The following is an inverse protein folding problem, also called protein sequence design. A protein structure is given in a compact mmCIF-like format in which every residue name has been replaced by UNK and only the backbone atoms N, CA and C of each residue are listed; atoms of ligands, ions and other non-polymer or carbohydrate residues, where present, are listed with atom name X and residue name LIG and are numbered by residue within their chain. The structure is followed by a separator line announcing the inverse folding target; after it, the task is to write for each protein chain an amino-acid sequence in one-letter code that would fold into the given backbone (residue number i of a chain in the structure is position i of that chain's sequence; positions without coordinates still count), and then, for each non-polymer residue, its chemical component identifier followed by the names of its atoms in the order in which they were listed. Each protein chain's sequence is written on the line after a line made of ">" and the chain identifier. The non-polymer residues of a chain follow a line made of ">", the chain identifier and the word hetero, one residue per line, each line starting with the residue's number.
data_IF_820388000586
#
_entry.id   IF_820388000586
#
_cell.length_a   1.000
_cell.length_b   1.000
_cell.length_c   1.000
_cell.angle_alpha   90.00
_cell.angle_beta   90.00
_cell.angle_gamma   90.00
#
_symmetry.space_group_name_H-M   'P 1'
#
loop_
_entity.id
_entity.type
_entity.pdbx_description
1 polymer ?
#
# COMPACT_ATOMS: atom_id res chain seq x y z
N UNK A 1 5.14 19.42 15.41
CA UNK A 1 3.39 18.73 14.92
C UNK A 1 3.55 17.56 13.51
N UNK A 2 2.74 16.55 13.71
CA UNK A 2 2.68 15.72 12.72
C UNK A 2 2.69 16.55 11.19
N UNK A 3 2.80 15.86 10.20
CA UNK A 3 2.91 16.68 9.02
C UNK A 3 1.55 15.94 8.41
N UNK A 4 0.97 14.84 8.79
CA UNK A 4 -0.08 14.22 8.37
C UNK A 4 -1.30 13.72 9.30
N UNK A 5 -2.31 14.14 9.54
CA UNK A 5 -3.64 13.94 10.30
C UNK A 5 -4.72 13.29 9.31
N UNK A 6 -5.32 12.17 9.63
CA UNK A 6 -6.30 11.31 9.49
C UNK A 6 -7.80 11.56 9.98
N UNK A 7 -8.44 12.10 9.03
CA UNK A 7 -9.96 12.43 9.80
C UNK A 7 -10.41 10.71 9.50
N UNK A 8 -11.02 10.38 10.63
CA UNK A 8 -11.50 9.14 10.30
C UNK A 8 -13.36 9.43 11.18
N UNK A 9 -13.76 8.68 10.21
CA UNK A 9 -15.27 8.42 11.31
C UNK A 9 -15.78 7.00 10.85
N UNK A 10 -16.41 5.94 10.96
CA UNK A 10 -17.41 4.87 10.96
C UNK A 10 -18.91 5.47 9.67
N UNK A 11 -18.53 4.82 9.06
CA UNK A 11 -19.54 4.53 7.94
C UNK A 11 -20.15 3.39 7.26
N UNK A 12 -21.12 2.93 7.97
CA UNK A 12 -21.88 1.71 7.26
C UNK A 12 -21.61 1.25 5.68
N UNK A 13 -21.56 0.05 5.07
CA UNK A 13 -21.26 -0.37 3.89
C UNK A 13 -22.52 0.23 3.20
N UNK A 14 -23.46 0.02 3.38
CA UNK A 14 -25.07 0.52 2.85
C UNK A 14 -24.56 2.07 2.39
N UNK A 15 -23.91 2.86 2.86
CA UNK A 15 -24.33 4.62 2.82
C UNK A 15 -22.52 4.91 2.25
N UNK A 16 -22.33 3.76 1.95
CA UNK A 16 -21.23 3.73 1.02
C UNK A 16 -21.67 3.94 -0.64
N UNK A 17 -21.30 4.85 -1.31
CA UNK A 17 -21.25 5.03 -2.45
C UNK A 17 -20.14 3.98 -3.50
N UNK A 18 -21.04 3.05 -4.52
CA UNK A 18 -20.26 1.72 -5.31
C UNK A 18 -19.12 2.49 -6.02
N UNK A 19 -18.99 3.31 -5.93
CA UNK A 19 -17.05 3.40 -6.72
C UNK A 19 -16.19 3.84 -6.17
N UNK A 20 -16.29 3.81 -4.84
CA UNK A 20 -15.41 3.45 -3.66
C UNK A 20 -15.48 2.03 -3.00
N UNK A 21 -16.13 1.37 -4.19
CA UNK A 21 -15.95 -0.12 -2.99
C UNK A 21 -14.89 -0.70 -4.52
N UNK A 22 -13.69 -1.69 -3.53
CA UNK A 22 -12.80 -2.35 -4.18
C UNK A 22 -13.28 -3.42 -5.27
N UNK A 23 -14.72 -4.29 -5.04
CA UNK A 23 -15.24 -4.80 -5.79
C UNK A 23 -16.92 -4.67 -6.03
N UNK A 24 -17.56 -5.14 -6.60
CA UNK A 24 -19.07 -5.01 -7.12
C UNK A 24 -19.32 -5.46 -5.56
N UNK A 25 -21.01 -5.05 -5.41
CA UNK A 25 -21.12 -6.25 -4.23
C UNK A 25 -22.92 -6.06 -4.31
N UNK A 26 -23.42 -7.10 -4.69
CA UNK A 26 -25.15 -6.63 -5.04
C UNK A 26 -25.71 -7.07 -4.23
N UNK A 27 -25.21 -8.14 -2.67
CA UNK A 27 -25.67 -8.03 -1.43
C UNK A 27 -25.33 -7.56 -0.28
N UNK A 28 -25.49 -6.41 0.64
CA UNK A 28 -24.87 -6.03 1.54
C UNK A 28 -25.07 -6.96 2.82
N UNK A 29 -24.03 -7.13 3.65
CA UNK A 29 -24.60 -8.11 4.33
C UNK A 29 -25.27 -7.20 5.58
N UNK A 30 -26.04 -7.13 6.11
CA UNK A 30 -25.87 -6.34 7.22
C UNK A 30 -25.19 -6.85 8.73
N UNK A 31 -23.89 -6.07 8.43
CA UNK A 31 -22.74 -5.92 9.06
C UNK A 31 -22.84 -4.47 9.99
N UNK A 32 -22.55 -4.95 11.37
CA UNK A 32 -22.43 -3.56 12.43
C UNK A 32 -21.07 -3.62 13.09
N UNK A 33 -20.80 -2.25 12.97
CA UNK A 33 -19.53 -1.98 14.24
C UNK A 33 -19.36 -3.10 15.23
N UNK A 34 -18.34 -3.68 15.51
CA UNK A 34 -18.80 -4.04 16.78
C UNK A 34 -17.38 -3.00 17.55
N UNK A 35 -18.05 -2.32 18.86
CA UNK A 35 -17.50 -1.17 19.49
C UNK A 35 -16.28 -1.69 19.72
N UNK A 36 -15.86 -2.15 19.78
CA UNK A 36 -14.67 -2.72 20.61
C UNK A 36 -13.35 -2.37 19.78
N UNK A 37 -13.63 -2.67 18.18
CA UNK A 37 -12.95 -3.15 16.98
C UNK A 37 -12.63 -1.65 16.80
N UNK A 38 -13.79 -0.66 16.82
CA UNK A 38 -14.05 0.34 16.32
C UNK A 38 -12.75 1.45 17.29
N UNK A 39 -13.09 1.01 18.55
CA UNK A 39 -12.51 1.62 19.62
C UNK A 39 -10.86 1.38 19.65
N UNK A 40 -10.60 0.06 19.24
CA UNK A 40 -9.05 -0.35 18.83
C UNK A 40 -8.53 0.78 18.17
N UNK A 41 -9.13 0.59 17.05
CA UNK A 41 -8.91 1.19 15.87
C UNK A 41 -8.61 2.77 15.74
N UNK A 42 -10.05 3.21 16.40
CA UNK A 42 -9.74 4.94 17.03
C UNK A 42 -8.14 5.21 17.70
N UNK A 43 -8.13 4.57 18.19
CA UNK A 43 -6.99 4.24 19.34
C UNK A 43 -5.37 4.27 18.52
N UNK A 44 -5.46 3.40 17.56
CA UNK A 44 -3.81 3.17 16.44
C UNK A 44 -4.48 4.53 15.84
N UNK A 45 -5.52 5.49 14.90
CA UNK A 45 -5.26 6.24 14.05
C UNK A 45 -4.97 7.74 15.70
N UNK A 46 -5.37 7.52 16.42
CA UNK A 46 -4.93 8.67 17.55
C UNK A 46 -3.79 8.89 17.74
N UNK A 47 -3.17 7.23 17.73
CA UNK A 47 -1.44 7.25 18.01
C UNK A 47 -0.87 7.79 17.07
N UNK A 48 -1.38 7.58 15.29
CA UNK A 48 -0.44 7.86 14.50
C UNK A 48 -1.12 9.35 14.32
N UNK A 49 -1.70 10.37 14.72
CA UNK A 49 -2.17 11.49 14.68
C UNK A 49 -1.24 12.19 15.59
N UNK A 50 -1.04 11.86 16.14
CA UNK A 50 -0.21 12.31 17.48
C UNK A 50 1.54 12.29 17.46
N UNK A 51 2.08 11.24 16.73
CA UNK A 51 3.48 10.37 16.39
C UNK A 51 3.65 10.47 15.57
N UNK A 52 2.87 10.39 14.51
CA UNK A 52 3.61 10.18 12.89
C UNK A 52 4.34 8.49 12.84
N UNK A 53 5.05 9.00 11.56
CA UNK A 53 6.06 7.89 11.12
C UNK A 53 7.13 8.78 10.73
N UNK A 54 8.43 8.35 11.48
CA UNK A 54 9.59 9.40 10.64
C UNK A 54 9.83 9.22 9.82
N UNK A 55 9.91 7.72 9.05
CA UNK A 55 10.61 7.30 7.77
C UNK A 55 9.57 8.10 6.59
N UNK A 56 8.13 8.16 6.82
CA UNK A 56 6.84 8.86 6.52
C UNK A 56 7.21 10.11 6.15
N UNK A 57 7.49 10.67 7.09
CA UNK A 57 8.04 12.09 7.32
C UNK A 57 9.47 12.55 6.92
N UNK A 58 10.69 11.67 6.75
CA UNK A 58 11.45 12.27 6.05
C UNK A 58 10.94 11.64 4.55
N UNK A 59 10.63 10.93 3.91
CA UNK A 59 10.21 10.80 2.71
C UNK A 59 9.23 11.90 1.77
N UNK A 60 8.24 12.11 2.93
CA UNK A 60 7.48 12.86 2.08
C UNK A 60 7.41 14.54 2.90
N UNK A 61 8.88 14.97 3.65
CA UNK A 61 8.75 16.00 4.02
C UNK A 61 9.06 17.05 2.65
N UNK A 62 7.92 17.51 2.61
CA UNK A 62 7.53 18.70 1.69
C UNK A 62 7.38 20.26 2.69
N UNK A 63 7.03 20.12 3.67
CA UNK A 63 6.54 21.24 4.21
C UNK A 63 4.93 21.70 3.79
N UNK A 64 4.22 20.83 3.63
CA UNK A 64 3.14 20.58 3.24
C UNK A 64 2.14 19.59 4.54
N UNK A 65 0.68 20.45 5.15
CA UNK A 65 -0.03 19.53 5.81
C UNK A 65 -0.43 18.88 4.90
N UNK A 66 -0.58 17.51 5.42
CA UNK A 66 -1.42 16.50 4.48
C UNK A 66 -2.77 16.10 5.74
N UNK A 67 -4.11 16.23 4.95
CA UNK A 67 -5.06 15.39 5.75
C UNK A 67 -5.39 14.27 4.59
N UNK A 68 -5.51 13.48 5.43
CA UNK A 68 -6.47 12.08 4.47
C UNK A 68 -8.02 11.84 5.30
N UNK A 69 -9.09 11.45 4.68
CA UNK A 69 -9.93 11.23 5.21
C UNK A 69 -9.61 9.53 5.15
N UNK A 70 -10.56 9.08 6.29
CA UNK A 70 -10.48 7.47 6.16
C UNK A 70 -11.99 7.30 6.68
N UNK A 71 -11.99 6.53 6.12
CA UNK A 71 -13.35 5.45 6.48
C UNK A 71 -13.13 3.99 7.09
N UNK A 72 -14.13 4.08 7.86
CA UNK A 72 -13.88 2.82 8.67
C UNK A 72 -15.16 2.00 8.38
N UNK A 73 -15.46 0.98 7.68
CA UNK A 73 -16.37 0.38 7.49
C UNK A 73 -16.65 -1.74 7.81
N UNK A 74 -17.76 -2.08 7.71
CA UNK A 74 -17.80 -3.51 8.08
C UNK A 74 -18.33 -3.80 6.26
N UNK A 75 -18.52 -5.53 6.43
CA UNK A 75 -19.83 -6.12 5.75
C UNK A 75 -19.07 -6.46 4.27
N UNK A 76 -17.82 -5.97 3.78
CA UNK A 76 -17.10 -6.60 2.68
C UNK A 76 -16.43 -7.52 2.88
N UNK A 77 -16.82 -8.46 2.09
CA UNK A 77 -15.78 -9.83 1.92
C UNK A 77 -14.75 -9.59 2.21
N UNK A 78 -13.72 -11.05 2.26
CA UNK A 78 -12.22 -10.95 2.59
C UNK A 78 -11.97 -10.95 1.00
N UNK A 79 -11.14 -11.01 0.51
CA UNK A 79 -9.40 -10.56 1.10
C UNK A 79 -9.60 -8.46 1.41
N UNK A 80 -10.45 -8.49 1.11
CA UNK A 80 -10.53 -6.47 1.36
C UNK A 80 -10.40 -6.02 2.61
N UNK A 81 -9.03 -5.81 3.72
CA UNK A 81 -8.83 -5.72 4.85
C UNK A 81 -8.61 -4.08 5.27
N UNK A 82 -8.12 -3.44 4.10
CA UNK A 82 -7.74 -2.08 3.80
C UNK A 82 -7.46 -1.83 2.36
N UNK A 83 -8.17 -0.35 2.04
CA UNK A 83 -7.19 -0.11 0.82
C UNK A 83 -7.50 1.65 0.40
N UNK A 84 -7.07 2.26 -0.41
CA UNK A 84 -7.09 3.28 -1.15
C UNK A 84 -7.18 3.50 -2.48
N UNK A 85 -8.26 4.55 -2.37
CA UNK A 85 -8.78 5.38 -3.61
C UNK A 85 -8.43 5.99 -3.81
N UNK A 86 -8.29 6.74 -5.35
CA UNK A 86 -8.22 8.50 -5.85
C UNK A 86 -9.76 8.91 -5.76
N UNK A 87 -10.44 9.94 -4.98
CA UNK A 87 -11.68 10.09 -5.36
C UNK A 87 -11.53 11.56 -5.47
N UNK A 88 -11.87 12.04 -7.06
CA UNK A 88 -11.74 13.59 -7.18
C UNK A 88 -10.29 14.14 -7.14
N UNK A 89 -9.22 13.43 -7.41
CA UNK A 89 -8.16 14.03 -7.04
C UNK A 89 -7.48 14.03 -5.47
N UNK A 90 -8.39 13.44 -4.41
CA UNK A 90 -7.79 13.33 -3.37
C UNK A 90 -7.92 11.70 -3.05
N UNK A 91 -6.62 11.25 -2.62
CA UNK A 91 -7.00 9.85 -2.32
C UNK A 91 -7.90 9.94 -0.89
N UNK A 92 -8.63 8.62 -0.61
CA UNK A 92 -9.34 8.15 0.63
C UNK A 92 -9.05 7.06 0.87
N UNK A 93 -8.43 6.91 2.19
CA UNK A 93 -8.56 5.65 2.91
C UNK A 93 -9.22 4.67 3.67
N UNK A 94 -9.70 3.44 3.49
CA UNK A 94 -10.76 2.67 3.88
C UNK A 94 -9.99 1.47 4.61
N UNK A 95 -10.87 1.12 5.43
CA UNK A 95 -10.18 0.20 6.82
C UNK A 95 -11.85 -0.48 6.64
N UNK A 96 -11.70 -2.12 6.44
CA UNK A 96 -12.67 -2.88 7.11
C UNK A 96 -12.68 -4.00 7.92
N UNK A 97 -13.21 -3.70 9.20
CA UNK A 97 -13.28 -4.06 10.30
C UNK A 97 -13.60 -5.75 10.26
N UNK A 98 -14.41 -6.46 9.36
CA UNK A 98 -14.55 -7.51 9.05
C UNK A 98 -13.65 -8.52 9.34
N UNK A 99 -12.33 -7.76 8.57
CA UNK A 99 -10.98 -8.69 8.67
C UNK A 99 -9.73 -8.71 9.51
N UNK A 100 -10.74 -8.20 10.56
CA UNK A 100 -9.55 -7.97 12.06
C UNK A 100 -10.10 -8.80 13.15
N UNK A 101 -9.31 -9.11 13.44
CA UNK A 101 -9.21 -9.19 15.60
C UNK A 101 -8.59 -8.31 15.97
N UNK A 102 -9.01 -7.86 17.65
CA UNK A 102 -9.09 -6.92 17.89
C UNK A 102 -7.41 -6.91 18.34
N UNK A 103 -6.82 -8.49 18.90
CA UNK A 103 -5.21 -8.33 18.70
C UNK A 103 -4.48 -8.32 17.81
N UNK A 104 -5.44 -8.40 16.33
CA UNK A 104 -4.72 -8.19 14.89
C UNK A 104 -4.60 -6.56 15.05
N UNK A 105 -5.54 -5.45 15.26
CA UNK A 105 -5.58 -4.07 14.91
C UNK A 105 -4.50 -3.92 16.31
N UNK A 106 -4.72 -4.24 17.28
CA UNK A 106 -3.33 -3.86 18.56
C UNK A 106 -1.78 -4.02 18.32
N UNK A 107 -1.62 -5.13 17.38
CA UNK A 107 -0.37 -5.83 16.82
C UNK A 107 0.34 -5.13 15.80
N UNK A 108 -1.15 -5.07 15.10
CA UNK A 108 -0.47 -4.52 13.49
C UNK A 108 -1.17 -3.30 12.67
N UNK A 109 -2.15 -2.85 13.52
CA UNK A 109 -2.99 -1.82 12.68
C UNK A 109 -2.03 -0.55 12.55
N UNK A 110 -1.53 -0.49 13.37
CA UNK A 110 -0.58 0.92 12.85
C UNK A 110 0.57 1.10 11.29
N UNK A 111 0.67 -0.70 11.12
CA UNK A 111 1.82 -0.58 9.87
C UNK A 111 1.11 -0.87 8.77
N UNK A 112 -0.24 -1.08 8.82
CA UNK A 112 -1.53 -0.96 7.84
C UNK A 112 -1.80 0.33 7.90
N UNK A 113 -2.06 0.85 8.69
CA UNK A 113 -2.37 2.49 8.44
C UNK A 113 -1.23 2.95 7.75
N UNK A 114 0.01 2.89 8.33
CA UNK A 114 1.31 3.24 7.71
C UNK A 114 1.71 3.15 6.07
N UNK A 115 1.57 1.80 5.75
CA UNK A 115 1.03 1.40 4.23
C UNK A 115 -0.25 2.06 3.29
N UNK A 116 -0.90 2.49 4.27
CA UNK A 116 -2.60 3.05 2.88
C UNK A 116 -2.08 4.65 2.82
N UNK A 117 -1.84 5.09 4.03
CA UNK A 117 -0.91 6.44 3.71
C UNK A 117 0.08 6.48 2.89
N UNK A 118 0.67 5.60 3.02
CA UNK A 118 1.77 5.54 1.74
C UNK A 118 1.26 5.84 0.34
N UNK A 119 0.03 5.03 0.23
CA UNK A 119 -0.29 5.16 -1.24
C UNK A 119 -0.76 6.31 -1.42
N UNK A 120 -1.96 6.71 -0.53
CA UNK A 120 -2.45 8.25 -0.56
C UNK A 120 -0.94 9.47 -1.10
N UNK A 121 -0.09 9.25 -0.08
CA UNK A 121 1.01 9.79 -0.67
C UNK A 121 1.29 9.97 -2.03
N UNK A 122 1.79 8.82 -2.05
CA UNK A 122 2.07 8.10 -3.59
C UNK A 122 1.85 8.64 -5.15
N UNK A 123 0.28 8.93 -4.71
CA UNK A 123 -1.04 9.04 -5.22
C UNK A 123 -0.59 10.60 -6.54
N UNK A 124 0.32 11.83 -6.37
CA UNK A 124 0.29 12.27 -6.75
C UNK A 124 1.35 12.05 -7.72
N UNK A 125 2.29 11.23 -7.00
CA UNK A 125 3.71 10.89 -8.40
C UNK A 125 3.53 9.78 -8.99
N UNK A 126 2.62 8.98 -9.04
CA UNK A 126 2.34 7.99 -9.74
C UNK A 126 0.84 8.09 -10.20
N UNK A 127 -0.22 9.11 -10.84
CA UNK A 127 -1.13 9.52 -11.23
C UNK A 127 -0.95 9.58 -12.99
N UNK A 128 0.40 9.78 -13.39
CA UNK A 128 0.82 9.94 -15.08
C UNK A 128 1.37 8.81 -15.36
N UNK A 129 1.96 7.69 -14.29
CA UNK A 129 2.06 6.57 -15.13
C UNK A 129 1.54 5.79 -15.73
N UNK A 130 1.87 6.04 -17.13
CA UNK A 130 1.43 5.14 -18.68
C UNK A 130 0.66 3.35 -17.47
N UNK A 131 -0.40 3.37 -17.79
CA UNK A 131 -0.87 2.29 -17.12
C UNK A 131 -1.30 1.30 -18.18
N UNK A 132 -1.39 1.94 -19.17
CA UNK A 132 -2.42 1.29 -20.77
C UNK A 132 -1.36 -0.13 -21.02
N UNK A 133 0.14 -0.27 -20.96
CA UNK A 133 0.42 -1.10 -20.68
C UNK A 133 0.83 -1.93 -19.32
N UNK A 134 0.98 -3.53 -20.24
CA UNK A 134 1.22 -4.38 -19.00
C UNK A 134 2.70 -4.41 -18.61
N UNK A 135 3.57 -3.36 -19.11
CA UNK A 135 5.23 -2.85 -18.16
C UNK A 135 4.21 -2.23 -17.48
N UNK A 136 3.49 -1.26 -18.05
CA UNK A 136 3.08 0.06 -17.44
C UNK A 136 2.80 -0.11 -16.15
N UNK A 137 1.49 -1.22 -15.79
CA UNK A 137 1.33 -1.75 -14.30
C UNK A 137 1.98 -2.33 -13.59
N UNK A 138 2.72 -3.18 -14.22
CA UNK A 138 3.82 -3.57 -13.34
C UNK A 138 4.96 -2.70 -12.92
N UNK A 139 5.42 -2.19 -13.73
CA UNK A 139 6.00 -0.51 -13.02
C UNK A 139 5.28 0.07 -12.08
N UNK A 140 4.28 0.15 -11.70
CA UNK A 140 2.94 0.87 -10.42
C UNK A 140 2.82 -0.40 -9.58
N UNK A 141 3.10 -1.27 -10.18
CA UNK A 141 3.26 -2.16 -8.23
C UNK A 141 4.74 -2.31 -7.94
N UNK A 142 5.11 -2.11 -8.61
CA UNK A 142 6.84 -2.45 -8.00
C UNK A 142 6.89 -1.04 -6.80
N UNK A 143 6.93 0.20 -7.61
CA UNK A 143 6.64 1.64 -6.94
C UNK A 143 6.12 1.85 -5.69
N UNK A 144 4.71 1.60 -6.21
CA UNK A 144 3.32 1.42 -4.93
C UNK A 144 3.67 0.81 -4.06
N UNK A 145 3.08 -0.44 -4.46
CA UNK A 145 3.21 -1.57 -3.24
C UNK A 145 4.16 -1.47 -2.65
N UNK A 146 5.80 -1.46 -3.62
CA UNK A 146 7.24 -1.98 -2.71
C UNK A 146 7.40 -0.68 -1.72
N UNK A 147 7.13 0.60 -2.34
CA UNK A 147 7.04 1.51 -1.29
C UNK A 147 6.23 1.48 0.21
N UNK A 148 5.04 1.63 -0.33
CA UNK A 148 4.11 1.04 1.08
C UNK A 148 4.16 -0.24 1.85
N UNK A 149 4.85 -0.87 1.13
CA UNK A 149 5.47 -2.70 1.99
C UNK A 149 6.70 -1.99 2.80
N UNK A 150 7.68 -1.32 2.35
CA UNK A 150 8.51 -0.84 2.64
C UNK A 150 8.58 -0.24 3.83
N UNK A 151 7.30 1.06 3.87
CA UNK A 151 7.55 2.24 4.90
C UNK A 151 6.64 1.41 5.66
N UNK A 152 5.39 0.55 5.53
CA UNK A 152 4.86 -0.23 6.37
C UNK A 152 5.10 -1.30 6.96
N UNK A 153 6.68 -1.78 6.99
CA UNK A 153 7.22 -2.88 7.15
C UNK A 153 7.04 -3.16 8.46
N UNK A 154 6.85 -4.63 8.99
CA UNK A 154 6.75 -5.01 10.42
C UNK A 154 8.18 -5.07 10.97
N UNK A 155 8.60 -4.04 12.06
CA UNK A 155 9.79 -4.48 12.87
C UNK A 155 10.64 -3.01 12.03
N UNK A 156 11.78 -3.27 12.18
CA UNK A 156 13.39 -2.92 12.21
C UNK A 156 12.95 -2.78 10.29
N UNK A 157 13.34 -2.03 9.70
CA UNK A 157 13.37 -1.46 8.26
C UNK A 157 14.99 -1.67 7.93
N UNK A 158 15.86 -1.76 9.05
CA UNK A 158 17.23 -2.25 8.75
C UNK A 158 17.07 -4.01 8.56
N UNK A 159 16.29 -4.45 9.34
CA UNK A 159 16.26 -5.75 9.04
C UNK A 159 16.00 -6.28 7.07
N UNK A 160 15.36 -5.64 6.64
CA UNK A 160 15.01 -6.16 5.31
C UNK A 160 16.53 -6.46 4.78
N UNK A 161 17.65 -5.70 5.00
CA UNK A 161 18.74 -6.00 4.07
C UNK A 161 19.97 -7.06 4.41
N UNK A 162 19.54 -7.02 5.93
CA UNK A 162 19.77 -8.55 6.40
C UNK A 162 19.49 -9.70 7.02
N UNK A 163 18.64 -9.72 7.70
CA UNK A 163 17.77 -10.67 8.13
C UNK A 163 17.11 -11.45 6.76
N UNK A 164 16.24 -10.50 5.82
CA UNK A 164 15.46 -10.90 4.95
C UNK A 164 16.12 -10.70 3.65
N UNK A 165 17.67 -10.71 3.65
CA UNK A 165 17.82 -10.32 1.83
C UNK A 165 17.29 -12.10 0.93
N UNK A 166 17.93 -12.45 1.68
CA UNK A 166 17.38 -14.17 0.90
C UNK A 166 16.01 -13.81 0.26
N UNK A 167 15.02 -12.74 0.16
CA UNK A 167 13.58 -13.08 0.05
C UNK A 167 14.06 -11.68 -1.17
N UNK A 168 14.88 -11.36 -1.26
CA UNK A 168 15.22 -10.21 -2.50
C UNK A 168 15.24 -10.60 -4.14
N UNK A 169 16.72 -11.51 -4.12
CA UNK A 169 16.91 -12.49 -5.32
C UNK A 169 15.93 -13.19 -6.40
N UNK A 170 15.19 -14.34 -5.47
CA UNK A 170 14.11 -14.57 -5.93
C UNK A 170 12.93 -13.99 -6.61
N UNK A 171 12.59 -12.85 -5.94
CA UNK A 171 11.30 -11.91 -6.13
C UNK A 171 12.20 -10.47 -7.17
N UNK A 172 13.54 -10.62 -7.46
CA UNK A 172 14.49 -9.80 -9.00
C UNK A 172 14.31 -10.67 -9.83
N UNK A 173 14.41 -11.93 -9.31
CA UNK A 173 14.45 -12.93 -10.56
C UNK A 173 13.19 -12.92 -11.44
N UNK A 174 12.23 -13.36 -10.64
CA UNK A 174 10.29 -13.48 -11.27
C UNK A 174 9.88 -11.95 -11.90
N UNK A 175 10.20 -10.85 -11.05
CA UNK A 175 10.23 -9.22 -12.05
C UNK A 175 10.85 -9.67 -13.29
N UNK A 176 12.38 -9.87 -13.20
CA UNK A 176 12.90 -10.14 -14.79
C UNK A 176 12.53 -11.08 -15.55
N UNK A 177 11.77 -12.02 -14.94
CA UNK A 177 11.68 -12.91 -16.37
C UNK A 177 10.18 -12.52 -16.52
N UNK A 178 8.77 -11.70 -15.32
CA UNK A 178 7.73 -11.30 -16.04
C UNK A 178 8.36 -10.06 -17.39
N UNK A 179 9.15 -8.97 -16.94
CA UNK A 179 9.32 -8.13 -17.84
C UNK A 179 9.46 -9.10 -18.99
N UNK A 180 10.55 -9.98 -19.80
CA UNK A 180 10.83 -10.69 -20.27
C UNK A 180 9.93 -11.12 -21.13
N UNK A 181 8.70 -12.20 -20.57
CA UNK A 181 7.38 -12.68 -21.15
C UNK A 181 6.62 -11.59 -21.83
N UNK A 182 6.29 -10.27 -20.87
CA UNK A 182 5.71 -8.74 -21.56
C UNK A 182 6.39 -7.97 -22.64
N UNK A 183 7.43 -8.86 -23.31
CA UNK A 183 8.13 -8.53 -24.44
C UNK A 183 7.66 -9.34 -25.95
N UNK A 184 7.30 -10.65 -25.63
CA UNK A 184 6.73 -11.57 -26.52
C UNK A 184 5.61 -11.09 -26.74
N UNK A 185 5.51 -11.12 -27.98
CA UNK A 185 4.06 -11.12 -29.28
C UNK A 185 3.05 -12.02 -28.74
N UNK A 186 3.79 -13.03 -28.37
CA UNK A 186 2.67 -14.46 -28.10
C UNK A 186 1.41 -14.46 -26.53
N UNK A 187 1.94 -13.28 -25.72
CA UNK A 187 1.73 -13.74 -24.46
C UNK A 187 -0.17 -13.51 -24.29
N UNK A 188 -0.31 -13.87 -24.18
CA UNK A 188 -2.19 -13.86 -23.70
C UNK A 188 -2.66 -13.10 -22.62
N UNK A 189 -3.32 -12.61 -23.07
CA UNK A 189 -4.31 -11.55 -21.86
C UNK A 189 -4.71 -12.35 -20.57
N UNK A 190 -4.84 -13.80 -20.27
CA UNK A 190 -4.45 -14.52 -19.24
C UNK A 190 -3.50 -15.11 -18.55
N UNK A 191 -2.31 -14.81 -19.25
CA UNK A 191 -1.21 -15.02 -18.69
C UNK A 191 -0.87 -13.61 -18.49
N UNK A 192 -0.96 -12.48 -18.98
CA UNK A 192 -0.67 -11.04 -18.42
C UNK A 192 -1.35 -10.60 -16.92
N UNK A 193 -2.75 -10.97 -17.03
CA UNK A 193 -3.40 -10.84 -15.77
C UNK A 193 -3.09 -11.46 -14.55
N UNK A 194 -2.36 -13.14 -14.67
CA UNK A 194 -2.02 -13.91 -13.92
C UNK A 194 -0.64 -13.59 -13.27
N UNK A 195 0.20 -12.90 -14.31
CA UNK A 195 1.63 -12.75 -13.96
C UNK A 195 0.90 -11.10 -13.14
N UNK A 196 0.38 -10.66 -13.45
CA UNK A 196 0.22 -8.56 -12.88
C UNK A 196 -0.31 -9.43 -11.40
N UNK A 197 -1.07 -10.29 -11.27
CA UNK A 197 -1.93 -10.62 -9.93
C UNK A 197 -0.82 -11.30 -9.01
N UNK A 198 -0.05 -12.16 -9.81
CA UNK A 198 0.97 -12.90 -8.99
C UNK A 198 1.89 -11.55 -8.29
N UNK A 199 2.27 -10.49 -9.09
CA UNK A 199 3.46 -9.87 -8.69
C UNK A 199 2.90 -8.67 -7.35
N UNK A 200 1.61 -9.16 -6.97
CA UNK A 200 0.82 -7.58 -6.17
C UNK A 200 -0.10 -9.10 -5.13
N UNK A 201 -0.28 -9.64 -5.44
CA UNK A 201 -1.24 -10.40 -4.18
C UNK A 201 -0.80 -11.88 -4.14
N UNK A 202 -1.24 -12.61 -3.02
CA UNK A 202 -0.78 -13.52 -2.36
C UNK A 202 -0.36 -13.19 -1.02
N UNK A 203 0.50 -14.26 -0.39
CA UNK A 203 1.08 -14.49 0.92
C UNK A 203 2.42 -13.06 0.80
N UNK A 204 2.53 -12.30 2.15
CA UNK A 204 2.92 -11.54 2.54
C UNK A 204 4.71 -11.49 0.99
N UNK A 205 5.35 -12.85 1.03
CA UNK A 205 6.60 -12.69 0.45
C UNK A 205 6.57 -13.28 -0.54
N UNK A 206 5.34 -13.57 -1.39
CA UNK A 206 5.36 -14.29 -2.72
C UNK A 206 4.61 -13.40 -3.80
N UNK A 207 4.82 -12.01 -3.21
CA UNK A 207 4.39 -11.09 -4.14
C UNK A 207 5.51 -10.13 -4.70
N UNK A 208 5.88 -10.78 -6.23
CA UNK A 208 7.29 -10.63 -6.49
C UNK A 208 7.26 -9.18 -6.61
N UNK A 209 6.16 -8.51 -7.14
CA UNK A 209 6.43 -7.40 -7.87
C UNK A 209 7.03 -6.31 -6.63
N UNK A 210 6.13 -6.20 -5.88
CA UNK A 210 5.71 -5.40 -4.35
C UNK A 210 6.94 -5.90 -3.43
N UNK A 211 7.54 -7.04 -3.53
CA UNK A 211 8.90 -7.33 -2.77
C UNK A 211 9.94 -7.01 -3.18
N UNK A 212 10.04 -6.79 -4.74
CA UNK A 212 11.61 -6.24 -5.74
C UNK A 212 10.95 -4.99 -5.01
N UNK A 213 10.04 -4.17 -4.97
CA UNK A 213 9.98 -2.48 -4.84
C UNK A 213 10.55 -2.63 -3.40
N UNK A 214 9.71 -3.02 -2.48
CA UNK A 214 10.58 -2.82 -1.09
C UNK A 214 11.93 -3.13 -1.16
N UNK A 215 12.88 -3.99 -1.27
CA UNK A 215 14.36 -4.16 -1.31
C UNK A 215 14.66 -3.66 -1.90
N UNK A 216 14.13 -2.67 -3.18
CA UNK A 216 15.04 -1.43 -4.19
C UNK A 216 14.74 -0.14 -3.42
N UNK A 217 13.55 0.10 -2.66
CA UNK A 217 13.17 1.24 -1.74
C UNK A 217 13.84 0.96 -0.43
N UNK A 218 14.11 -0.24 0.31
CA UNK A 218 15.13 -0.05 1.26
C UNK A 218 16.35 0.23 1.11
N UNK A 219 16.91 -0.34 0.15
CA UNK A 219 18.32 -0.04 -0.65
C UNK A 219 19.04 1.38 -0.41
N UNK A 220 17.94 2.14 -1.22
CA UNK A 220 17.99 3.26 -1.54
C UNK A 220 18.08 3.95 -0.32
N UNK A 221 16.86 3.66 0.69
CA UNK A 221 16.92 4.64 2.02
C UNK A 221 17.92 4.63 3.20
N UNK A 222 18.74 3.24 2.78
CA UNK A 222 19.80 2.93 3.36
C UNK A 222 21.03 3.68 3.06
N UNK A 223 21.28 3.97 1.84
CA UNK A 223 22.09 4.47 1.26
C UNK A 223 21.84 6.23 1.53
N UNK A 224 21.16 6.92 1.26
CA UNK A 224 20.92 8.03 0.94
C UNK A 224 19.48 8.71 1.78
N UNK A 225 19.01 8.08 2.84
CA UNK A 225 17.80 8.71 3.67
C UNK A 225 16.38 8.81 2.71
N UNK A 226 15.89 9.27 3.29
CA UNK A 226 13.97 9.65 2.89
C UNK A 226 14.89 11.02 1.32
N UNK A 227 14.94 11.36 1.57
CA UNK A 227 15.51 12.25 0.64
C UNK A 227 15.64 11.80 -0.94
N UNK A 228 16.81 10.67 -0.82
CA UNK A 228 17.50 10.22 -2.16
C UNK A 228 15.84 9.21 -2.24
N UNK A 229 15.30 8.38 -1.42
CA UNK A 229 14.05 7.55 -1.88
C UNK A 229 13.30 8.73 -2.38
N UNK A 230 12.77 9.69 -1.82
CA UNK A 230 11.80 10.94 -2.76
C UNK A 230 12.30 11.29 -4.24
N UNK A 231 13.48 11.68 -4.02
CA UNK A 231 14.27 11.93 -5.30
C UNK A 231 13.66 10.26 -6.63
N UNK A 232 14.17 9.67 -5.67
CA UNK A 232 14.03 7.68 -6.45
C UNK A 232 12.63 7.83 -6.88
N UNK A 233 11.56 8.02 -6.26
CA UNK A 233 10.22 8.08 -6.37
C UNK A 233 10.26 8.99 -7.84
N UNK A 234 10.70 10.45 -7.59
CA UNK A 234 10.05 11.31 -8.84
C UNK A 234 10.85 10.62 -9.56
N UNK A 235 11.74 10.52 -10.06
CA UNK A 235 12.59 9.54 -10.92
C UNK A 235 12.31 8.53 -11.44
N UNK A 236 11.25 7.36 -10.71
CA UNK A 236 11.26 6.67 -10.97
C UNK A 236 12.76 5.31 -10.89
N UNK A 237 13.22 5.62 -10.42
CA UNK A 237 14.73 4.99 -10.22
C UNK A 237 14.59 3.28 -9.76
N UNK A 238 12.97 3.31 -9.03
CA UNK A 238 13.47 1.96 -8.23
C UNK A 238 12.96 0.89 -9.34
N UNK A 239 13.07 1.70 -10.58
CA UNK A 239 12.86 0.86 -12.07
C UNK A 239 14.07 0.65 -12.93
N UNK A 240 15.06 1.20 -12.05
CA UNK A 240 16.33 0.84 -12.90
C UNK A 240 16.87 -0.10 -12.74
N UNK A 241 17.73 -0.78 -13.25
CA UNK A 241 18.31 -2.15 -13.37
C UNK A 241 19.40 -2.27 -13.29
#
# INVERSE_FOLDING_TARGET
>A
MPKITLKYEFIPLQDLHSSVLPTPISDFPKSFAEPEKLDAFNKVFANFNLHGDDILNSVFDDSTEHIFDVTITTGLPSPYDAWTIANNGSPKIFFNLDEWTIDEIHSAGIRVVIHEVTHALLHPFLKNMDITTPIGRLNKIVIDEGIAHFIGFPGDRADLLTKWRNKWEPAEEALKQTYTQFTLKSISSTQESQLLQEADTGSFWSKYGAISGMFRAANIYSQEGGKGLKAAIHAHQLLKK
#
